data_IF_063202997067
#
_entry.id   IF_063202997067
#
_cell.length_a   1.000
_cell.length_b   1.000
_cell.length_c   1.000
_cell.angle_alpha   90.00
_cell.angle_beta   90.00
_cell.angle_gamma   90.00
#
_symmetry.space_group_name_H-M   'P 1'
#
loop_
_entity.id
_entity.type
_entity.pdbx_description
1 polymer ?
#
# COMPACT_ATOMS: atom_id res chain seq x y z
N UNK A 1 13.36 9.93 0.33
CA UNK A 1 12.48 10.89 -0.28
C UNK A 1 11.11 10.46 0.02
N UNK A 2 10.59 11.18 1.06
CA UNK A 2 8.99 11.42 1.03
C UNK A 2 8.26 11.60 -0.11
N UNK A 3 7.10 11.38 -0.42
CA UNK A 3 6.31 12.13 -0.82
C UNK A 3 5.27 13.93 0.44
N UNK A 4 5.77 14.74 -0.53
CA UNK A 4 5.43 16.15 0.39
C UNK A 4 3.90 16.61 -0.28
N UNK A 5 3.25 15.90 -0.90
CA UNK A 5 2.25 16.51 -1.58
C UNK A 5 0.98 15.74 -0.81
N UNK A 6 0.30 16.39 -0.45
CA UNK A 6 -1.05 15.69 0.12
C UNK A 6 -1.67 15.17 -0.97
N UNK A 7 -2.37 14.12 -0.31
CA UNK A 7 -3.29 14.07 -1.89
C UNK A 7 -5.08 14.36 -0.85
N UNK A 8 -5.76 14.66 -1.92
CA UNK A 8 -7.24 15.48 -1.92
C UNK A 8 -8.33 14.12 -1.87
N UNK A 9 -7.94 13.32 -2.27
CA UNK A 9 -8.23 11.85 -3.05
C UNK A 9 -9.15 10.90 -2.12
N UNK A 10 -9.56 10.34 -1.44
CA UNK A 10 -10.03 9.37 -0.34
C UNK A 10 -9.95 7.42 -1.48
N UNK A 11 -9.15 7.19 -0.47
CA UNK A 11 -8.89 6.02 -1.47
C UNK A 11 -8.93 4.72 -0.77
N UNK A 12 -9.81 3.84 -1.35
CA UNK A 12 -10.02 2.53 -0.10
C UNK A 12 -9.16 1.57 -0.87
N UNK A 13 -8.99 0.62 0.69
CA UNK A 13 -7.37 -0.19 0.20
C UNK A 13 -7.83 -1.51 0.46
N UNK A 14 -7.76 -2.80 -0.02
CA UNK A 14 -8.73 -3.73 0.37
C UNK A 14 -7.21 -4.87 -0.40
N UNK A 15 -7.16 -5.86 0.76
CA UNK A 15 -6.21 -6.91 0.52
C UNK A 15 -6.50 -7.97 1.01
N UNK A 16 -5.90 -8.88 0.30
CA UNK A 16 -6.43 -10.85 0.81
C UNK A 16 -6.09 -11.67 -0.50
N UNK A 17 -5.65 -13.06 -0.20
CA UNK A 17 -5.36 -13.66 -1.34
C UNK A 17 -6.42 -14.40 -1.96
N UNK A 18 -6.16 -14.88 -3.39
CA UNK A 18 -7.12 -15.27 -4.68
C UNK A 18 -7.37 -17.14 -4.00
N UNK A 19 -8.64 -17.23 -4.63
CA UNK A 19 -8.78 -18.76 -5.09
C UNK A 19 -7.33 -19.04 -5.39
N UNK A 20 -6.68 -18.52 -6.62
CA UNK A 20 -5.53 -18.74 -7.16
C UNK A 20 -3.94 -18.84 -6.35
N UNK A 21 -4.36 -18.57 -5.09
CA UNK A 21 -2.73 -18.46 -4.19
C UNK A 21 -2.35 -17.34 -4.71
N UNK A 22 -2.64 -16.37 -5.07
CA UNK A 22 -2.10 -15.06 -4.94
C UNK A 22 -2.75 -13.72 -4.03
N UNK A 23 -2.24 -12.56 -4.07
CA UNK A 23 -2.33 -11.84 -3.39
C UNK A 23 -2.93 -10.10 -3.95
N UNK A 24 -4.42 -10.01 -3.66
CA UNK A 24 -4.90 -9.33 -4.27
C UNK A 24 -4.72 -7.98 -3.23
N UNK A 25 -4.22 -6.97 -4.33
CA UNK A 25 -4.47 -5.49 -3.71
C UNK A 25 -5.53 -4.69 -4.23
N UNK A 26 -6.20 -4.49 -3.74
CA UNK A 26 -7.08 -4.00 -4.73
C UNK A 26 -7.72 -1.98 -4.31
N UNK A 27 -7.34 -1.22 -5.32
CA UNK A 27 -7.36 0.05 -4.97
C UNK A 27 -8.56 0.71 -5.39
N UNK A 28 -9.36 1.56 -5.02
CA UNK A 28 -10.66 2.18 -5.68
C UNK A 28 -10.98 3.73 -4.64
N UNK A 29 -11.17 4.25 -5.92
CA UNK A 29 -10.70 5.97 -5.57
C UNK A 29 -11.79 6.74 -6.74
N UNK A 30 -12.21 7.31 -6.76
CA UNK A 30 -13.49 8.22 -7.11
C UNK A 30 -14.01 7.43 -7.97
N UNK A 31 -14.54 6.45 -7.94
CA UNK A 31 -15.21 5.56 -9.08
C UNK A 31 -14.35 4.99 -10.04
N UNK A 32 -12.75 4.71 -9.74
CA UNK A 32 -12.06 4.19 -10.13
C UNK A 32 -11.47 2.52 -9.40
N UNK A 33 -11.44 1.62 -10.02
CA UNK A 33 -10.76 0.23 -9.20
C UNK A 33 -9.77 0.03 -9.87
N UNK A 34 -9.01 -0.58 -8.94
CA UNK A 34 -7.49 -0.96 -9.67
C UNK A 34 -7.09 -1.99 -8.79
N UNK A 35 -7.42 -3.34 -9.30
CA UNK A 35 -7.07 -4.57 -8.97
C UNK A 35 -5.71 -4.89 -9.46
N UNK A 36 -4.62 -4.85 -8.63
CA UNK A 36 -3.64 -5.72 -8.77
C UNK A 36 -2.97 -7.07 -7.94
N UNK A 37 -2.41 -8.07 -8.68
CA UNK A 37 -2.20 -9.16 -7.97
C UNK A 37 -1.12 -9.62 -7.98
N UNK A 38 -0.55 -10.25 -7.07
CA UNK A 38 0.88 -10.25 -7.38
C UNK A 38 1.21 -11.58 -6.52
N UNK A 39 2.33 -12.55 -6.75
CA UNK A 39 2.62 -13.62 -5.93
C UNK A 39 3.08 -13.14 -4.72
N UNK A 40 2.91 -14.28 -3.73
CA UNK A 40 3.38 -14.08 -2.51
C UNK A 40 4.69 -13.48 -1.63
N UNK A 41 5.43 -13.75 -2.74
CA UNK A 41 6.88 -13.43 -2.18
C UNK A 41 6.96 -11.97 -2.68
N UNK A 42 6.52 -11.81 -3.70
CA UNK A 42 6.48 -10.15 -4.20
C UNK A 42 5.57 -9.33 -3.14
N UNK A 43 4.29 -10.23 -2.82
CA UNK A 43 3.47 -9.19 -1.78
C UNK A 43 4.41 -9.17 -0.39
N UNK A 44 4.93 -10.47 -0.28
CA UNK A 44 6.13 -9.85 1.25
C UNK A 44 6.76 -9.04 0.68
N UNK A 45 7.50 -8.65 -0.03
CA UNK A 45 8.74 -7.14 -0.36
C UNK A 45 7.88 -6.51 -0.42
N UNK A 46 6.50 -6.24 -0.92
CA UNK A 46 6.03 -5.16 -1.33
C UNK A 46 5.58 -4.45 0.58
N UNK A 47 5.03 -5.97 1.35
CA UNK A 47 5.17 -5.26 2.56
C UNK A 47 6.15 -4.72 3.38
N UNK A 48 7.13 -5.43 3.24
CA UNK A 48 8.50 -4.62 3.90
C UNK A 48 9.08 -3.25 3.63
N UNK A 49 8.51 -3.32 1.97
CA UNK A 49 8.44 -1.76 2.09
C UNK A 49 7.71 -0.95 2.57
N UNK A 50 6.15 -1.55 2.60
CA UNK A 50 5.74 -0.70 3.25
C UNK A 50 6.20 -0.19 4.43
N UNK A 51 6.69 -1.28 5.15
CA UNK A 51 6.80 -1.10 6.83
C UNK A 51 8.14 -0.22 6.89
N UNK A 52 9.04 -0.35 5.96
CA UNK A 52 10.32 0.60 6.01
C UNK A 52 9.61 2.17 5.55
N UNK A 53 9.06 2.26 5.03
CA UNK A 53 8.46 3.80 4.79
C UNK A 53 7.56 4.15 6.19
N UNK A 54 7.00 3.06 6.71
CA UNK A 54 6.28 3.57 7.87
C UNK A 54 7.05 4.16 8.75
N UNK A 55 8.13 3.31 9.07
CA UNK A 55 9.26 3.85 9.74
C UNK A 55 10.06 4.99 9.22
N UNK A 56 10.31 5.02 8.11
CA UNK A 56 10.95 6.38 7.95
C UNK A 56 9.78 7.76 7.99
N UNK A 57 8.47 7.31 7.98
CA UNK A 57 7.45 8.33 7.83
C UNK A 57 7.37 8.56 9.93
N UNK A 58 7.67 7.73 10.73
CA UNK A 58 7.68 7.88 11.68
C UNK A 58 8.84 8.78 12.59
N UNK A 59 9.66 8.48 12.18
CA UNK A 59 10.88 9.78 11.98
C UNK A 59 10.74 10.75 11.91
N UNK A 60 10.30 11.02 10.48
CA UNK A 60 9.64 12.56 10.29
C UNK A 60 8.86 13.21 10.78
N UNK A 61 7.90 13.02 11.71
CA UNK A 61 7.07 13.11 12.34
C UNK A 61 7.29 13.52 13.67
N UNK A 62 8.38 12.64 14.56
CA UNK A 62 8.82 12.42 15.62
C UNK A 62 9.12 13.28 16.02
N UNK A 63 8.75 14.44 16.78
CA UNK A 63 9.66 15.41 16.97
C UNK A 63 9.81 15.31 17.89
N UNK A 64 10.03 15.32 18.91
CA UNK A 64 9.75 14.80 19.37
C UNK A 64 9.95 15.60 20.37
#
# INVERSE_FOLDING_TARGET
MGINKQSDLEANLQIGPTDIGMVRIYVSSGGTEIPMDFDPEEADEISEEIRLAAQAARKLIKKS
#
